data_IF_824216117104
#
_entry.id   IF_824216117104
#
_cell.length_a   1.000
_cell.length_b   1.000
_cell.length_c   1.000
_cell.angle_alpha   90.00
_cell.angle_beta   90.00
_cell.angle_gamma   90.00
#
_symmetry.space_group_name_H-M   'P 1'
#
loop_
_entity.id
_entity.type
_entity.pdbx_description
1 polymer ?
#
# COMPACT_ATOMS: atom_id res chain seq x y z
N UNK A 1 -16.22 -43.69 -15.41
CA UNK A 1 -15.19 -43.04 -15.43
C UNK A 1 -15.09 -41.65 -15.27
N UNK A 2 -14.55 -41.73 -13.59
CA UNK A 2 -14.69 -41.24 -12.59
C UNK A 2 -13.38 -40.11 -12.88
N UNK A 3 -13.17 -39.52 -13.48
CA UNK A 3 -12.44 -38.29 -13.24
C UNK A 3 -12.58 -36.71 -13.78
N UNK A 4 -14.05 -36.51 -13.24
CA UNK A 4 -14.46 -34.74 -13.47
C UNK A 4 -14.48 -34.21 -12.25
N UNK A 5 -13.94 -35.20 -11.22
CA UNK A 5 -14.15 -34.34 -9.45
C UNK A 5 -12.85 -34.06 -8.43
N UNK A 6 -11.42 -33.87 -9.56
CA UNK A 6 -10.20 -34.18 -8.52
C UNK A 6 -9.77 -32.36 -9.65
N UNK A 7 -10.50 -31.72 -9.69
CA UNK A 7 -9.41 -30.39 -10.38
C UNK A 7 -10.20 -29.04 -9.56
N UNK A 8 -10.92 -28.81 -8.43
CA UNK A 8 -11.53 -27.98 -7.56
C UNK A 8 -10.95 -28.07 -5.91
N UNK A 9 -10.00 -28.99 -5.70
CA UNK A 9 -9.58 -29.12 -4.75
C UNK A 9 -7.47 -28.73 -4.38
N UNK A 10 -7.36 -28.34 -5.38
CA UNK A 10 -5.83 -28.25 -5.66
C UNK A 10 -5.64 -26.62 -5.82
N UNK A 11 -6.59 -25.61 -5.40
CA UNK A 11 -6.16 -24.34 -5.02
C UNK A 11 -6.56 -23.97 -3.36
N UNK A 12 -5.85 -24.91 -2.34
CA UNK A 12 -5.33 -24.50 -1.34
C UNK A 12 -4.11 -23.16 -1.26
N UNK A 13 -4.60 -22.38 -1.33
CA UNK A 13 -3.82 -21.11 -1.10
C UNK A 13 -3.20 -20.94 0.30
N UNK A 14 -2.28 -21.87 0.29
CA UNK A 14 -1.55 -21.90 1.42
C UNK A 14 -1.31 -20.50 2.43
N UNK A 15 -2.12 -19.73 2.73
CA UNK A 15 -1.43 -18.55 3.57
C UNK A 15 -0.59 -19.29 4.75
N UNK A 16 0.13 -18.47 5.06
CA UNK A 16 1.13 -18.86 6.14
C UNK A 16 -0.43 -18.02 7.34
N UNK A 17 -0.21 -19.33 8.43
CA UNK A 17 -1.28 -19.16 9.86
C UNK A 17 -0.86 -17.83 10.26
N UNK A 18 -1.92 -17.09 10.18
CA UNK A 18 -1.48 -15.75 10.63
C UNK A 18 -1.34 -15.70 12.56
N UNK A 19 -0.63 -15.53 13.26
CA UNK A 19 -0.22 -15.68 14.51
C UNK A 19 -0.90 -14.53 15.27
N UNK A 20 -1.09 -13.70 14.87
CA UNK A 20 -2.20 -12.44 15.23
C UNK A 20 -3.27 -12.95 15.52
N UNK A 21 -4.24 -13.92 14.84
CA UNK A 21 -5.24 -14.18 14.66
C UNK A 21 -5.67 -15.33 15.88
N UNK A 22 -4.42 -16.02 16.41
CA UNK A 22 -4.52 -17.34 17.15
C UNK A 22 -5.31 -16.83 18.32
N UNK A 23 -5.16 -15.61 19.07
CA UNK A 23 -5.33 -15.15 20.71
C UNK A 23 -6.85 -15.39 20.37
N UNK A 24 -7.79 -14.93 19.07
CA UNK A 24 -8.94 -14.95 18.93
C UNK A 24 -9.96 -15.96 18.31
N UNK A 25 -9.27 -16.78 18.07
CA UNK A 25 -9.67 -18.40 17.55
C UNK A 25 -9.71 -19.18 19.02
N UNK A 26 -8.46 -18.70 19.73
CA UNK A 26 -8.21 -19.77 21.18
C UNK A 26 -9.28 -19.07 21.81
N UNK A 27 -10.04 -17.84 22.10
CA UNK A 27 -11.03 -17.27 23.21
C UNK A 27 -12.69 -17.87 22.66
N UNK A 28 -12.01 -17.97 21.29
CA UNK A 28 -13.76 -18.76 20.81
C UNK A 28 -13.85 -19.81 20.75
N UNK A 29 -13.00 -20.53 20.66
CA UNK A 29 -13.00 -22.17 20.58
C UNK A 29 -12.98 -22.49 22.53
N UNK A 30 -12.19 -21.92 23.32
CA UNK A 30 -12.43 -22.24 24.89
C UNK A 30 -14.04 -21.94 25.44
N UNK A 31 -14.34 -20.65 24.82
CA UNK A 31 -15.86 -20.00 25.31
C UNK A 31 -16.87 -21.03 24.45
N UNK A 32 -16.56 -21.31 23.15
CA UNK A 32 -18.28 -22.63 23.05
C UNK A 32 -17.92 -23.92 23.05
N UNK A 33 -16.51 -24.14 23.37
CA UNK A 33 -16.16 -25.72 24.24
C UNK A 33 -16.76 -25.51 25.69
N UNK A 34 -16.55 -24.79 26.29
CA UNK A 34 -17.46 -24.15 27.47
C UNK A 34 -18.68 -24.40 27.37
N UNK A 35 -19.50 -24.16 26.80
CA UNK A 35 -21.00 -24.02 25.95
C UNK A 35 -21.36 -25.14 26.10
N UNK A 36 -20.71 -26.37 25.28
CA UNK A 36 -20.84 -27.47 25.15
C UNK A 36 -21.45 -27.30 23.50
N UNK A 37 -21.39 -26.72 22.54
CA UNK A 37 -21.21 -26.81 21.15
C UNK A 37 -20.36 -27.53 20.52
N UNK A 38 -21.13 -28.26 19.62
CA UNK A 38 -20.55 -29.83 19.11
C UNK A 38 -19.06 -28.87 18.28
N UNK A 39 -17.60 -29.74 18.11
CA UNK A 39 -16.75 -29.61 17.34
C UNK A 39 -16.68 -29.06 15.82
N UNK A 40 -17.42 -29.82 15.30
CA UNK A 40 -18.19 -29.09 13.67
C UNK A 40 -18.82 -27.70 13.97
N UNK A 41 -19.20 -27.36 14.63
CA UNK A 41 -19.93 -26.29 14.53
C UNK A 41 -18.71 -24.98 15.14
N UNK A 42 -17.98 -25.19 16.10
CA UNK A 42 -16.71 -24.69 16.43
C UNK A 42 -16.04 -24.15 15.60
N UNK A 43 -15.82 -25.26 14.42
CA UNK A 43 -15.08 -25.12 13.15
C UNK A 43 -15.22 -24.83 12.55
N UNK A 44 -16.76 -24.23 12.11
CA UNK A 44 -16.95 -23.30 11.36
C UNK A 44 -17.28 -21.88 11.79
N UNK A 45 -17.33 -21.79 12.88
CA UNK A 45 -17.42 -20.72 13.97
C UNK A 45 -16.02 -20.07 13.75
N UNK A 46 -14.73 -21.07 13.66
CA UNK A 46 -13.48 -20.60 13.72
C UNK A 46 -13.46 -19.91 12.26
N UNK A 47 -13.70 -20.29 11.35
CA UNK A 47 -13.25 -20.15 9.86
C UNK A 47 -14.09 -18.83 9.69
N UNK A 48 -15.49 -18.83 10.53
CA UNK A 48 -16.25 -17.63 10.02
C UNK A 48 -15.47 -16.43 10.34
N UNK A 49 -15.09 -16.42 12.28
CA UNK A 49 -14.27 -15.70 12.47
C UNK A 49 -12.74 -15.06 11.88
N UNK A 50 -11.99 -16.06 11.26
CA UNK A 50 -10.68 -16.11 10.36
C UNK A 50 -10.89 -14.90 9.32
N UNK A 51 -12.14 -15.47 8.54
CA UNK A 51 -12.45 -14.64 7.99
C UNK A 51 -12.86 -13.01 7.62
N UNK A 52 -13.76 -12.59 8.58
CA UNK A 52 -14.24 -11.36 9.40
C UNK A 52 -12.74 -11.16 9.81
N UNK A 53 -11.50 -11.41 10.46
CA UNK A 53 -10.57 -10.55 10.97
C UNK A 53 -9.35 -10.14 10.08
N UNK A 54 -9.22 -11.35 9.53
CA UNK A 54 -8.89 -11.16 7.75
C UNK A 54 -9.16 -9.92 6.74
N UNK A 55 -10.06 -9.77 7.01
CA UNK A 55 -10.79 -8.72 6.19
C UNK A 55 -10.89 -7.62 6.72
N UNK A 56 -10.71 -7.23 8.39
CA UNK A 56 -10.18 -6.19 9.00
C UNK A 56 -9.10 -5.78 8.67
N UNK A 57 -8.12 -6.58 9.31
CA UNK A 57 -6.59 -6.41 9.08
C UNK A 57 -6.19 -5.81 7.62
N UNK A 58 -7.02 -6.36 6.76
CA UNK A 58 -6.70 -6.24 4.94
C UNK A 58 -6.90 -4.51 4.96
N UNK A 59 -8.14 -4.26 5.35
CA UNK A 59 -8.73 -3.18 5.39
C UNK A 59 -7.53 -1.89 6.17
N UNK A 60 -7.35 -2.24 7.60
CA UNK A 60 -6.38 -1.12 8.42
C UNK A 60 -5.14 -1.48 7.69
N UNK A 61 -4.47 -2.20 7.12
CA UNK A 61 -2.94 -2.15 6.54
C UNK A 61 -3.16 -1.22 5.38
N UNK A 62 -4.16 -1.41 4.69
CA UNK A 62 -4.29 -0.81 3.55
C UNK A 62 -4.83 0.71 3.76
N UNK A 63 -5.63 1.32 4.41
CA UNK A 63 -5.57 2.50 5.37
C UNK A 63 -4.36 2.97 5.73
N UNK A 64 -3.59 1.93 6.28
CA UNK A 64 -2.14 2.64 6.83
C UNK A 64 -1.18 2.78 5.96
N UNK A 65 -1.43 2.00 4.88
CA UNK A 65 -0.30 1.97 3.56
C UNK A 65 -0.70 3.37 2.65
N UNK A 66 -2.39 3.43 2.52
CA UNK A 66 -2.12 4.81 1.45
C UNK A 66 -2.22 6.24 2.37
N UNK A 67 -2.05 6.22 3.77
CA UNK A 67 -1.91 7.54 4.75
C UNK A 67 -0.24 7.37 4.59
N UNK A 68 0.75 6.11 5.29
CA UNK A 68 2.02 6.80 4.81
C UNK A 68 2.55 6.81 3.59
N UNK A 69 2.09 6.43 1.87
CA UNK A 69 2.43 6.84 1.13
C UNK A 69 1.75 8.33 0.76
N UNK A 70 0.90 9.24 1.30
CA UNK A 70 0.57 10.34 1.53
C UNK A 70 1.12 11.12 1.96
N UNK A 71 1.77 10.94 3.53
CA UNK A 71 2.57 11.59 3.84
C UNK A 71 4.26 11.74 3.76
N UNK A 72 4.76 10.32 2.97
CA UNK A 72 5.98 10.35 2.23
C UNK A 72 6.10 11.27 0.87
N UNK A 73 4.78 11.31 0.72
CA UNK A 73 4.94 12.41 -0.70
C UNK A 73 4.74 13.55 -0.28
N UNK A 74 4.18 14.72 0.53
CA UNK A 74 3.80 15.45 1.24
C UNK A 74 5.28 15.71 1.65
N UNK A 75 5.98 14.61 2.24
CA UNK A 75 7.45 15.03 2.90
C UNK A 75 8.21 15.54 2.11
N UNK A 76 7.97 14.68 0.45
CA UNK A 76 9.54 14.61 -0.24
C UNK A 76 9.03 15.50 -1.45
N UNK A 77 7.54 16.51 -1.57
CA UNK A 77 7.15 17.42 -2.03
C UNK A 77 7.99 18.54 -1.33
N UNK A 78 7.63 18.68 -0.01
CA UNK A 78 8.21 19.49 1.00
C UNK A 78 9.45 20.07 1.05
N UNK A 79 10.49 18.44 0.75
CA UNK A 79 11.98 18.68 0.30
C UNK A 79 12.01 19.60 -0.94
N UNK A 80 11.12 19.21 -2.11
CA UNK A 80 12.08 19.73 -3.36
C UNK A 80 11.33 21.47 -3.18
N UNK A 81 10.41 21.90 -2.70
CA UNK A 81 10.02 23.02 -2.63
C UNK A 81 10.71 23.89 -1.71
N UNK A 82 11.24 23.47 -0.59
CA UNK A 82 12.29 23.97 0.12
C UNK A 82 13.63 24.40 -0.10
N UNK A 83 13.97 23.46 -1.49
CA UNK A 83 15.19 23.56 -2.23
C UNK A 83 16.55 22.35 -1.69
N UNK A 84 15.80 21.31 -0.73
CA UNK A 84 16.64 20.54 -0.08
C UNK A 84 17.17 19.45 -1.55
N UNK A 85 17.87 18.87 -1.74
CA UNK A 85 18.30 18.09 -2.06
C UNK A 85 17.26 16.71 -2.33
N UNK A 86 16.92 16.43 -3.04
CA UNK A 86 15.79 15.37 -2.85
C UNK A 86 15.65 14.28 -4.16
N UNK A 87 15.14 13.27 -4.11
CA UNK A 87 15.15 11.86 -5.08
C UNK A 87 14.14 12.54 -6.22
N UNK A 88 13.40 11.82 -7.23
CA UNK A 88 12.27 12.03 -8.18
C UNK A 88 11.12 12.13 -7.81
N UNK A 89 10.29 12.75 -7.97
CA UNK A 89 9.03 13.64 -6.88
C UNK A 89 8.11 14.11 -7.61
N UNK A 90 6.85 14.19 -7.85
CA UNK A 90 6.13 14.23 -8.30
C UNK A 90 5.19 15.27 -7.91
N UNK A 91 5.40 16.47 -8.40
CA UNK A 91 4.52 17.63 -8.01
C UNK A 91 3.57 17.59 -7.95
N UNK A 92 1.99 17.77 -6.56
CA UNK A 92 0.67 17.50 -6.79
C UNK A 92 0.01 17.26 -8.07
N UNK A 93 0.50 15.94 -8.24
CA UNK A 93 0.10 14.95 -9.52
C UNK A 93 0.70 15.46 -10.87
N UNK A 94 1.27 16.56 -10.87
CA UNK A 94 1.70 16.51 -12.53
C UNK A 94 2.51 15.55 -13.47
N UNK A 95 2.10 15.58 -14.26
CA UNK A 95 2.48 14.58 -15.27
C UNK A 95 4.15 14.74 -15.46
N UNK A 96 4.64 15.79 -14.51
CA UNK A 96 6.25 15.65 -14.51
C UNK A 96 7.11 15.59 -13.44
N UNK A 97 7.99 14.95 -13.52
CA UNK A 97 8.94 14.51 -11.96
C UNK A 97 9.77 15.58 -11.86
N UNK A 98 10.10 15.66 -10.95
CA UNK A 98 11.45 16.59 -10.73
C UNK A 98 12.28 15.77 -9.03
N UNK A 99 13.83 16.31 -9.58
CA UNK A 99 14.49 15.90 -8.70
C UNK A 99 15.53 17.22 -8.53
N UNK A 100 16.15 17.44 -7.44
CA UNK A 100 17.17 18.10 -7.10
C UNK A 100 18.34 17.51 -6.53
N UNK A 101 19.77 17.47 -6.68
CA UNK A 101 20.85 17.15 -6.66
C UNK A 101 21.88 18.17 -6.83
N UNK A 102 22.70 18.19 -5.86
CA UNK A 102 23.92 19.56 -6.25
C UNK A 102 23.27 20.81 -6.05
N UNK A 103 22.00 20.53 -5.43
CA UNK A 103 21.77 22.65 -5.54
C UNK A 103 21.11 22.56 -6.89
N UNK A 104 20.98 21.57 -7.84
CA UNK A 104 20.31 21.89 -9.20
C UNK A 104 19.13 21.49 -9.31
N UNK A 105 18.27 21.80 -10.33
CA UNK A 105 16.77 21.04 -9.98
C UNK A 105 16.60 20.50 -11.91
N UNK A 106 16.25 19.46 -11.83
CA UNK A 106 15.76 18.86 -13.20
C UNK A 106 14.78 18.33 -12.78
N UNK A 107 13.87 18.69 -14.07
CA UNK A 107 12.10 18.03 -14.66
C UNK A 107 12.48 17.01 -15.43
N UNK A 108 11.65 16.10 -15.72
CA UNK A 108 11.47 15.10 -16.69
C UNK A 108 10.34 15.19 -16.83
N UNK A 109 9.74 15.48 -18.26
CA UNK A 109 8.27 15.65 -18.87
C UNK A 109 8.02 14.34 -19.85
N UNK A 110 6.97 13.93 -19.83
CA UNK A 110 6.62 13.03 -20.65
C UNK A 110 6.36 13.13 -21.85
N UNK A 111 6.57 12.80 -23.09
CA UNK A 111 6.81 12.96 -24.36
C UNK A 111 5.05 11.69 -25.12
N UNK A 112 4.44 12.20 -25.98
CA UNK A 112 3.39 11.56 -26.86
C UNK A 112 3.61 9.86 -27.20
N UNK A 113 5.43 10.06 -27.23
CA UNK A 113 5.51 8.44 -28.03
C UNK A 113 6.34 7.92 -26.24
N UNK A 114 5.58 7.82 -25.36
CA UNK A 114 6.08 7.06 -24.15
C UNK A 114 7.35 7.67 -23.50
N UNK A 115 8.10 8.47 -24.08
CA UNK A 115 9.83 9.08 -23.90
C UNK A 115 9.53 9.76 -22.85
N UNK A 116 10.55 10.12 -22.11
CA UNK A 116 10.89 11.51 -21.39
C UNK A 116 12.10 12.44 -21.76
N UNK A 117 11.34 13.82 -21.93
CA UNK A 117 12.52 14.66 -21.99
C UNK A 117 13.10 15.30 -20.36
N UNK A 118 14.20 15.17 -21.17
CA UNK A 118 14.87 15.62 -19.43
C UNK A 118 15.52 17.20 -19.25
N UNK A 119 15.13 17.84 -18.27
CA UNK A 119 15.15 19.68 -18.76
C UNK A 119 16.13 19.79 -17.19
N UNK A 120 16.86 20.46 -16.99
CA UNK A 120 17.34 20.98 -15.90
C UNK A 120 17.47 22.41 -16.65
N UNK A 121 16.19 22.60 -15.35
CA UNK A 121 16.35 23.97 -14.93
C UNK A 121 16.92 24.68 -14.24
N UNK A 122 17.16 26.29 -15.05
CA UNK A 122 17.89 27.16 -14.93
C UNK A 122 17.16 28.46 -13.74
N UNK A 123 17.65 28.45 -12.70
CA UNK A 123 16.51 29.33 -11.78
C UNK A 123 16.97 30.83 -12.45
N UNK A 124 15.82 31.14 -13.30
CA UNK A 124 15.67 32.54 -13.90
C UNK A 124 15.27 33.67 -12.29
N UNK A 125 16.41 34.75 -12.18
CA UNK A 125 16.57 35.35 -11.73
C UNK A 125 15.44 36.32 -11.98
N UNK A 126 14.46 36.08 -10.98
CA UNK A 126 12.88 37.01 -11.06
C UNK A 126 13.69 38.64 -11.29
N UNK A 127 13.55 38.98 -12.19
CA UNK A 127 14.03 40.19 -12.56
C UNK A 127 13.03 40.95 -12.29
N UNK A 128 13.29 41.30 -11.04
CA UNK A 128 12.13 42.74 -10.48
C UNK A 128 12.11 43.76 -11.17
N UNK A 129 10.97 43.83 -11.96
CA UNK A 129 10.83 45.18 -13.00
C UNK A 129 9.78 46.23 -11.82
N UNK A 130 10.79 46.69 -11.05
CA UNK A 130 9.98 47.99 -10.39
C UNK A 130 9.55 49.19 -10.89
N UNK A 131 8.42 49.67 -11.11
CA UNK A 131 8.02 50.43 -11.59
C UNK A 131 8.62 51.63 -12.08
#
# INVERSE_FOLDING_TARGET
MPQRLRAFEDEEDFSYPKEELRPGCLALYEKERADGTELPAIIGLLRDHVVREEERLRVEQEERYKRSREEDRMAREQRLLSGADCTWTQLQKSPHWFCRANGRTYRLSPTKDKMWNLYRLVRSRRTTRKP
#
